data_IF_200525554090
#
_entry.id   IF_200525554090
#
_cell.length_a   1.000
_cell.length_b   1.000
_cell.length_c   1.000
_cell.angle_alpha   90.00
_cell.angle_beta   90.00
_cell.angle_gamma   90.00
#
_symmetry.space_group_name_H-M   'P 1'
#
loop_
_entity.id
_entity.type
_entity.pdbx_description
1 polymer ?
#
# COMPACT_ATOMS: atom_id res chain seq x y z
N UNK A 1 -14.72 9.23 -11.42
CA UNK A 1 -14.35 10.04 -9.79
C UNK A 1 -12.97 8.42 -9.82
N UNK A 2 -13.34 7.15 -10.45
CA UNK A 2 -12.32 6.18 -10.24
C UNK A 2 -11.16 6.56 -11.08
N UNK A 3 -10.85 7.41 -12.28
CA UNK A 3 -9.52 7.83 -13.30
C UNK A 3 -8.93 8.42 -12.15
N UNK A 4 -9.45 9.48 -11.66
CA UNK A 4 -8.84 10.56 -10.76
C UNK A 4 -8.25 10.18 -9.68
N UNK A 5 -8.44 9.30 -9.10
CA UNK A 5 -7.89 8.31 -8.21
C UNK A 5 -7.08 7.93 -8.32
N UNK A 6 -7.05 6.83 -9.16
CA UNK A 6 -6.21 5.51 -10.11
C UNK A 6 -4.59 6.93 -10.65
N UNK A 7 -5.08 7.76 -11.22
CA UNK A 7 -3.88 8.98 -11.26
C UNK A 7 -3.10 9.53 -10.59
N UNK A 8 -3.92 10.22 -9.43
CA UNK A 8 -3.16 10.37 -7.79
C UNK A 8 -2.64 9.60 -7.38
N UNK A 9 -2.96 8.05 -7.64
CA UNK A 9 -1.77 7.19 -6.58
C UNK A 9 -0.93 7.07 -7.60
N UNK A 10 -0.98 6.81 -8.76
CA UNK A 10 0.07 6.69 -9.58
C UNK A 10 1.50 7.96 -9.21
N UNK A 11 0.82 9.10 -9.64
CA UNK A 11 1.82 10.74 -9.08
C UNK A 11 1.75 10.11 -7.22
N UNK A 12 1.44 9.42 -6.48
CA UNK A 12 2.03 9.64 -5.04
C UNK A 12 2.84 8.52 -5.50
N UNK A 13 2.43 7.40 -5.76
CA UNK A 13 3.73 6.17 -5.90
C UNK A 13 4.97 6.75 -7.11
N UNK A 14 4.92 7.28 -7.71
CA UNK A 14 5.81 8.22 -8.31
C UNK A 14 6.87 9.02 -8.01
N UNK A 15 5.95 9.97 -6.33
CA UNK A 15 6.77 10.73 -5.79
C UNK A 15 7.28 9.74 -4.43
N UNK A 16 6.83 8.88 -4.25
CA UNK A 16 7.63 8.02 -3.45
C UNK A 16 8.78 7.26 -4.02
N UNK A 17 8.58 6.90 -5.29
CA UNK A 17 9.60 6.37 -5.48
C UNK A 17 11.27 7.75 -5.80
N UNK A 18 10.51 8.89 -6.16
CA UNK A 18 11.51 9.47 -6.08
C UNK A 18 12.20 10.10 -4.74
N UNK A 19 11.79 9.85 -3.81
CA UNK A 19 11.73 10.02 -2.48
C UNK A 19 12.65 9.29 -2.25
N UNK A 20 12.23 7.68 -2.23
CA UNK A 20 13.51 6.24 -1.86
C UNK A 20 14.33 6.75 -2.67
N UNK A 21 14.62 7.20 -3.90
CA UNK A 21 16.03 7.33 -4.57
C UNK A 21 16.82 8.78 -3.56
N UNK A 22 16.13 9.77 -3.22
CA UNK A 22 16.90 10.69 -2.71
C UNK A 22 17.42 10.23 -1.47
N UNK A 23 16.67 9.72 -0.58
CA UNK A 23 17.14 8.97 0.50
C UNK A 23 18.23 8.13 -0.26
N UNK A 24 18.35 7.12 -0.89
CA UNK A 24 19.58 6.36 -1.42
C UNK A 24 20.79 7.08 -1.33
N UNK A 25 20.26 8.07 -2.11
CA UNK A 25 21.68 9.00 -2.31
C UNK A 25 22.20 9.78 -1.07
N UNK A 26 21.84 10.27 -0.39
CA UNK A 26 22.05 10.46 1.60
C UNK A 26 22.37 9.65 1.93
N UNK A 27 21.74 8.43 1.78
CA UNK A 27 21.29 7.54 3.26
C UNK A 27 21.99 5.81 2.39
N UNK A 28 22.45 5.02 1.79
CA UNK A 28 22.64 4.25 1.16
C UNK A 28 22.49 2.69 2.01
N UNK A 29 22.44 3.10 3.23
CA UNK A 29 22.19 2.10 4.20
C UNK A 29 20.75 2.06 4.66
N UNK A 30 20.14 3.11 4.54
CA UNK A 30 18.31 2.96 5.12
C UNK A 30 17.54 2.66 4.04
N UNK A 31 18.38 2.31 2.68
CA UNK A 31 17.08 1.78 2.08
C UNK A 31 17.79 0.02 2.02
N UNK A 32 17.03 -1.20 1.79
CA UNK A 32 17.33 -2.09 1.90
C UNK A 32 17.33 -2.55 0.51
N UNK A 33 17.86 -3.91 0.10
CA UNK A 33 18.60 -3.75 -1.59
C UNK A 33 16.98 -4.25 -2.46
N UNK A 34 16.30 -4.92 -1.66
CA UNK A 34 15.07 -5.55 -2.15
C UNK A 34 13.88 -4.31 -2.43
N UNK A 35 14.27 -3.08 -1.95
CA UNK A 35 12.98 -2.16 -1.43
C UNK A 35 12.56 -2.03 -2.98
N UNK A 36 12.54 -1.80 -3.95
CA UNK A 36 11.80 -2.07 -5.05
C UNK A 36 11.11 -3.06 -5.44
N UNK A 37 11.73 -4.39 -5.13
CA UNK A 37 10.61 -5.74 -5.19
C UNK A 37 9.47 -5.30 -4.17
N UNK A 38 9.80 -5.08 -2.63
CA UNK A 38 8.46 -5.16 -1.39
C UNK A 38 7.94 -3.43 -2.04
N UNK A 39 8.50 -2.75 -2.74
CA UNK A 39 7.84 -1.28 -3.34
C UNK A 39 6.41 -1.64 -4.62
N UNK A 40 7.24 -2.34 -5.35
CA UNK A 40 6.08 -2.90 -6.54
C UNK A 40 5.23 -3.45 -6.07
N UNK A 41 5.59 -5.01 -4.93
CA UNK A 41 4.13 -5.66 -3.90
C UNK A 41 3.18 -4.95 -3.37
N UNK A 42 3.61 -4.32 -2.87
CA UNK A 42 2.82 -3.02 -1.82
C UNK A 42 2.21 -2.54 -2.68
N UNK A 43 2.96 -1.96 -3.76
CA UNK A 43 1.75 -1.06 -4.91
C UNK A 43 0.81 -1.81 -5.30
N UNK A 44 1.44 -2.83 -6.00
CA UNK A 44 -0.03 -3.74 -6.64
C UNK A 44 -1.19 -4.02 -5.74
N UNK A 45 -0.27 -4.62 -4.58
CA UNK A 45 -1.75 -5.02 -3.70
C UNK A 45 -2.41 -4.26 -3.08
N UNK A 46 -2.35 -2.80 -3.07
CA UNK A 46 -3.01 -1.60 -2.84
C UNK A 46 -3.92 -1.46 -3.59
N UNK A 47 -3.17 -1.15 -4.84
CA UNK A 47 -4.00 -1.46 -6.81
C UNK A 47 -5.38 -2.50 -6.18
N UNK A 48 -4.56 -3.61 -6.00
CA UNK A 48 -5.75 -4.67 -5.96
C UNK A 48 -7.25 -4.85 -5.06
N UNK A 49 -6.21 -3.81 -4.15
CA UNK A 49 -7.39 -3.84 -2.78
C UNK A 49 -8.31 -2.61 -2.98
N UNK A 50 -7.69 -1.57 -3.69
CA UNK A 50 -8.69 -0.26 -3.54
C UNK A 50 -9.59 -1.19 -4.39
N UNK A 51 -9.30 -1.84 -5.77
CA UNK A 51 -10.75 -1.84 -6.65
C UNK A 51 -11.52 -2.82 -5.98
N UNK A 52 -10.94 -4.35 -5.40
CA UNK A 52 -12.04 -5.33 -4.11
C UNK A 52 -12.84 -4.19 -3.29
N UNK A 53 -12.71 -2.79 -2.80
CA UNK A 53 -12.75 -2.08 -2.07
C UNK A 53 -13.91 -0.88 -2.80
N UNK A 54 -13.42 -1.05 -3.84
CA UNK A 54 -14.74 -0.01 -4.85
C UNK A 54 -15.86 -0.56 -5.68
N UNK A 55 -15.43 -1.71 -5.54
CA UNK A 55 -16.31 -2.91 -6.38
C UNK A 55 -17.51 -2.75 -5.39
N UNK A 56 -17.54 -3.17 -3.99
CA UNK A 56 -18.01 -3.14 -2.91
C UNK A 56 -18.93 -1.89 -2.80
N UNK A 57 -18.21 -0.73 -2.63
CA UNK A 57 -18.74 0.91 -2.16
C UNK A 57 -19.63 1.15 -3.38
N UNK A 58 -19.68 0.60 -4.60
CA UNK A 58 -21.09 0.77 -5.60
C UNK A 58 -21.80 0.12 -5.73
N UNK A 59 -22.26 -1.17 -4.61
CA UNK A 59 -23.08 -1.75 -4.47
C UNK A 59 -24.07 -1.33 -3.30
N UNK A 60 -23.42 -0.90 -2.69
CA UNK A 60 -24.53 -0.08 -1.33
C UNK A 60 -23.23 0.20 -0.56
N UNK A 61 -23.98 1.71 0.11
CA UNK A 61 -22.92 2.51 1.10
C UNK A 61 -22.32 1.64 2.02
N UNK A 62 -23.75 0.71 2.98
CA UNK A 62 -23.47 0.01 4.13
C UNK A 62 -22.27 -1.19 3.92
N UNK A 63 -22.29 -1.70 2.83
CA UNK A 63 -21.63 -3.21 2.62
C UNK A 63 -20.24 -1.99 1.91
N UNK A 64 -20.37 -1.04 1.43
CA UNK A 64 -19.35 -0.35 1.24
C UNK A 64 -17.62 -0.15 2.42
N UNK A 65 -17.89 -0.20 3.76
CA UNK A 65 -17.67 0.07 4.86
C UNK A 65 -16.72 -1.27 5.30
N UNK A 66 -17.34 -2.52 4.96
CA UNK A 66 -16.81 -3.62 5.08
C UNK A 66 -16.15 -4.65 3.90
N UNK A 67 -16.41 -3.80 2.66
CA UNK A 67 -15.70 -4.09 1.45
C UNK A 67 -14.26 -3.37 1.74
N UNK A 68 -14.08 -2.15 2.31
CA UNK A 68 -12.77 -1.90 2.84
C UNK A 68 -12.09 -1.99 3.45
N UNK A 69 -12.88 -2.23 4.79
CA UNK A 69 -12.46 -3.24 5.84
C UNK A 69 -11.80 -4.46 5.19
N UNK A 70 -12.57 -5.40 4.73
CA UNK A 70 -12.22 -7.28 4.35
C UNK A 70 -11.25 -6.84 2.90
N UNK A 71 -11.12 -5.31 2.31
CA UNK A 71 -9.89 -5.34 1.21
C UNK A 71 -8.65 -4.96 2.23
N UNK A 72 -8.50 -4.54 2.81
CA UNK A 72 -7.37 -3.99 4.21
C UNK A 72 -7.08 -5.36 4.78
N UNK A 73 -8.28 -6.14 5.37
CA UNK A 73 -7.60 -6.90 6.09
C UNK A 73 -7.31 -8.50 5.02
N UNK A 74 -7.07 -8.50 3.60
CA UNK A 74 -6.81 -8.98 2.80
C UNK A 74 -5.50 -8.87 2.53
N UNK A 75 -5.08 -7.72 1.93
CA UNK A 75 -3.98 -6.69 1.91
C UNK A 75 -3.22 -6.88 3.05
N UNK A 76 -3.37 -6.84 4.46
CA UNK A 76 -2.22 -7.14 5.48
C UNK A 76 -2.35 -8.69 5.77
N UNK A 77 -3.26 -9.51 5.04
CA UNK A 77 -2.50 -11.02 5.52
C UNK A 77 -1.27 -11.64 4.26
N UNK A 78 -1.78 -10.65 3.29
CA UNK A 78 -0.53 -10.73 1.85
C UNK A 78 0.53 -10.76 2.37
N UNK A 79 0.47 -8.91 2.62
CA UNK A 79 1.64 -8.49 3.26
C UNK A 79 2.73 -9.41 4.31
N UNK A 80 1.42 -10.07 5.48
CA UNK A 80 2.65 -10.46 6.46
C UNK A 80 2.99 -12.01 6.05
N UNK A 81 2.28 -12.65 5.14
CA UNK A 81 2.69 -13.52 4.39
C UNK A 81 4.56 -13.32 3.48
N UNK A 82 4.45 -12.22 3.05
CA UNK A 82 5.45 -11.96 1.78
C UNK A 82 6.39 -11.38 3.26
N UNK A 83 6.35 -10.42 4.08
CA UNK A 83 7.02 -10.43 4.65
C UNK A 83 8.00 -11.55 5.46
N UNK A 84 7.06 -12.16 5.92
CA UNK A 84 7.17 -13.67 6.95
C UNK A 84 8.45 -14.70 5.47
N UNK A 85 7.79 -15.02 4.59
CA UNK A 85 8.69 -15.80 3.70
C UNK A 85 9.82 -15.23 3.49
N UNK A 86 10.35 -13.53 3.30
CA UNK A 86 11.34 -13.06 3.13
C UNK A 86 12.30 -12.82 4.50
N UNK A 87 11.78 -12.76 5.48
CA UNK A 87 12.49 -12.95 6.70
C UNK A 87 13.07 -14.50 7.28
N UNK A 88 12.30 -15.19 6.70
CA UNK A 88 12.52 -16.55 6.81
C UNK A 88 14.18 -16.81 6.21
N UNK A 89 13.86 -16.59 4.80
CA UNK A 89 15.23 -16.68 3.62
C UNK A 89 16.05 -16.08 4.19
N UNK A 90 16.04 -14.57 4.86
CA UNK A 90 17.50 -14.25 5.06
C UNK A 90 18.07 -14.21 6.66
N UNK A 91 19.48 -14.95 6.23
CA UNK A 91 20.03 -15.74 7.51
C UNK A 91 20.51 -14.57 8.75
N UNK A 92 20.22 -13.27 7.89
CA UNK A 92 20.59 -11.98 9.15
C UNK A 92 19.67 -11.30 9.33
N UNK A 93 18.90 -10.68 10.61
CA UNK A 93 17.76 -10.03 10.30
C UNK A 93 18.27 -8.39 10.19
N UNK A 94 17.63 -8.45 9.12
CA UNK A 94 17.64 -7.28 7.94
C UNK A 94 16.84 -6.01 8.53
N UNK A 95 17.02 -5.01 9.65
CA UNK A 95 16.35 -4.21 10.28
C UNK A 95 15.50 -3.32 9.24
N UNK A 96 16.72 -2.75 8.24
CA UNK A 96 16.16 -1.71 6.90
C UNK A 96 15.32 -2.56 6.49
N UNK A 97 15.24 -3.49 6.20
CA UNK A 97 14.12 -4.63 5.17
C UNK A 97 12.79 -4.23 5.98
N UNK A 98 12.80 -4.68 7.37
CA UNK A 98 11.68 -4.46 8.19
C UNK A 98 11.01 -3.06 8.33
N UNK A 99 12.17 -1.98 8.16
CA UNK A 99 11.57 -0.48 8.54
C UNK A 99 11.07 -0.28 7.29
N UNK A 100 11.56 -0.82 6.12
CA UNK A 100 11.14 -0.01 4.86
C UNK A 100 10.03 -0.82 4.26
N UNK A 101 9.76 -1.75 4.58
CA UNK A 101 8.32 -2.70 4.30
C UNK A 101 7.19 -2.00 5.21
N UNK A 102 7.63 -2.05 6.31
CA UNK A 102 6.86 -1.21 7.39
C UNK A 102 6.12 0.54 7.10
N UNK A 103 7.30 1.21 6.49
CA UNK A 103 7.20 2.47 6.35
C UNK A 103 5.94 2.34 4.88
N UNK A 104 6.43 1.69 3.97
CA UNK A 104 5.88 1.59 2.43
C UNK A 104 4.40 1.21 2.85
N UNK A 105 4.64 -0.10 3.44
CA UNK A 105 2.57 -0.63 4.20
C UNK A 105 2.09 0.80 4.74
N UNK A 106 2.27 1.37 5.34
CA UNK A 106 1.73 2.27 6.32
C UNK A 106 1.26 3.35 4.77
N UNK A 107 2.52 3.91 4.40
CA UNK A 107 2.00 4.86 3.53
C UNK A 107 1.02 4.57 2.29
N UNK A 108 1.19 3.59 2.01
CA UNK A 108 0.13 3.26 1.00
C UNK A 108 -1.45 2.69 1.83
N UNK A 109 -1.28 2.25 2.93
CA UNK A 109 -2.62 2.20 3.81
C UNK A 109 -2.97 3.50 4.15
N UNK A 110 -2.38 4.45 4.30
CA UNK A 110 -2.92 5.36 4.83
C UNK A 110 -3.87 6.57 3.58
N UNK A 111 -2.63 5.77 2.57
CA UNK A 111 -3.32 6.98 1.52
C UNK A 111 -4.71 6.09 0.86
N UNK A 112 -4.52 4.74 0.89
CA UNK A 112 -5.87 4.12 0.34
C UNK A 112 -7.06 4.42 1.82
N UNK A 113 -6.88 4.12 2.51
CA UNK A 113 -8.11 4.44 3.63
C UNK A 113 -8.56 5.61 3.26
N UNK A 114 -7.55 6.96 3.35
CA UNK A 114 -8.03 8.41 3.09
C UNK A 114 -8.55 8.20 1.64
N UNK A 115 -8.76 7.62 0.98
CA UNK A 115 -9.27 7.88 -0.50
C UNK A 115 -10.38 7.03 -0.66
N UNK A 116 -10.36 6.05 -0.11
CA UNK A 116 -11.83 5.23 0.17
C UNK A 116 -12.64 5.64 1.18
N UNK A 117 -12.12 6.41 2.00
CA UNK A 117 -13.61 6.75 2.98
C UNK A 117 -13.63 7.63 2.41
N UNK A 118 -13.13 9.32 1.58
CA UNK A 118 -13.51 10.38 1.01
C UNK A 118 -14.67 9.96 -0.24
N UNK A 119 -14.31 8.23 -1.03
CA UNK A 119 -14.94 8.07 -1.80
C UNK A 119 -16.51 7.62 -1.00
N UNK A 120 -16.62 6.92 -0.44
CA UNK A 120 -17.83 6.55 0.83
C UNK A 120 -18.62 7.65 0.88
N UNK A 121 -18.02 8.99 1.98
CA UNK A 121 -18.46 9.94 2.30
C UNK A 121 -19.25 11.04 1.36
N UNK A 122 -18.52 10.72 -0.03
CA UNK A 122 -19.77 11.23 -1.40
C UNK A 122 -20.64 10.66 -1.42
N UNK A 123 -20.71 9.51 -1.76
CA UNK A 123 -21.86 8.51 -2.02
C UNK A 123 -23.34 8.50 -1.19
N UNK A 124 -22.33 8.97 0.41
CA UNK A 124 -23.23 9.13 1.77
C UNK A 124 -24.11 10.57 1.75
N UNK A 125 -24.07 11.55 0.71
CA UNK A 125 -24.44 12.86 0.70
C UNK A 125 -25.60 12.35 -0.60
#
# INVERSE_FOLDING_TARGET
MCLIFIVAYFIYALSLAGLAMLIKHFFPQAIANQFWLVFGFIAVLTLIAYLLAHVGIKRNPQIGVFAILGSVIIKMLFAMSFVLIYSLKQTKGDLAFALNFFSLYLLFTLFEILGLLRNLRHQNK
#
